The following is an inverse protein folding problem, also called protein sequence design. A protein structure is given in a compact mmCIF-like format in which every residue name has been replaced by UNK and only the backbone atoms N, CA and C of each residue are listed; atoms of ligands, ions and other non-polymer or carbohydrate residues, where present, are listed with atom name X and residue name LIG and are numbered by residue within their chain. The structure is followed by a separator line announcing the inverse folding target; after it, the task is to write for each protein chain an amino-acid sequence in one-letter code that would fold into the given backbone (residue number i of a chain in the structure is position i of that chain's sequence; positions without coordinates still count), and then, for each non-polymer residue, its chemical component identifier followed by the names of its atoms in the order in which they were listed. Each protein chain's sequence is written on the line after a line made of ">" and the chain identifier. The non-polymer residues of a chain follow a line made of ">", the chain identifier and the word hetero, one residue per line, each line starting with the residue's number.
data_IF_993371080636
#
_entry.id   IF_993371080636
#
_cell.length_a   1.000
_cell.length_b   1.000
_cell.length_c   1.000
_cell.angle_alpha   90.00
_cell.angle_beta   90.00
_cell.angle_gamma   90.00
#
_symmetry.space_group_name_H-M   'P 1'
#
loop_
_entity.id
_entity.type
_entity.pdbx_description
1 polymer ?
#
# COMPACT_ATOMS: atom_id res chain seq x y z
N UNK A 1 20.44 -9.11 5.78
CA UNK A 1 20.66 -7.60 6.36
C UNK A 1 19.02 -7.18 5.73
N UNK A 2 18.87 -6.33 7.03
CA UNK A 2 16.91 -5.92 6.87
C UNK A 2 17.00 -4.67 5.91
N UNK A 3 16.58 -5.17 4.85
CA UNK A 3 16.14 -3.59 3.91
C UNK A 3 15.36 -3.09 4.29
N UNK A 4 15.85 -1.49 3.83
CA UNK A 4 16.23 -0.34 4.08
C UNK A 4 14.41 -0.34 3.53
N UNK A 5 13.45 -0.08 4.67
CA UNK A 5 11.98 -0.06 3.42
C UNK A 5 11.97 1.12 2.90
N UNK A 6 12.57 2.39 3.70
CA UNK A 6 12.08 3.40 2.30
C UNK A 6 12.96 3.24 1.20
N UNK A 7 14.18 2.89 0.96
CA UNK A 7 14.66 2.69 -0.72
C UNK A 7 14.11 1.57 -1.56
N UNK A 8 13.36 0.23 -0.62
CA UNK A 8 12.11 -0.04 -1.05
C UNK A 8 10.81 0.84 -1.93
N UNK A 9 10.79 1.50 -0.70
CA UNK A 9 9.70 2.57 -1.25
C UNK A 9 9.98 3.20 -3.07
N UNK A 10 10.77 4.07 -2.45
CA UNK A 10 11.68 4.95 -3.44
C UNK A 10 12.21 4.13 -4.86
N UNK A 11 12.46 2.76 -4.59
CA UNK A 11 12.53 1.83 -5.91
C UNK A 11 11.46 1.74 -6.75
N UNK A 12 10.19 1.30 -5.66
CA UNK A 12 8.88 1.27 -6.55
C UNK A 12 8.40 2.62 -7.47
N UNK A 13 8.60 3.57 -6.86
CA UNK A 13 8.62 4.84 -7.53
C UNK A 13 9.47 5.34 -8.79
N UNK A 14 10.62 4.64 -8.30
CA UNK A 14 11.37 4.27 -10.07
C UNK A 14 10.72 3.56 -11.18
N UNK A 15 10.10 2.35 -10.64
CA UNK A 15 9.39 1.33 -11.94
C UNK A 15 8.76 2.16 -13.01
N UNK A 16 7.80 3.29 -12.26
CA UNK A 16 6.99 3.50 -13.50
C UNK A 16 6.76 5.54 -12.86
N UNK A 17 6.56 5.99 -13.96
CA UNK A 17 6.70 7.22 -13.86
C UNK A 17 4.86 7.90 -13.39
N UNK A 18 3.99 7.07 -13.87
CA UNK A 18 2.53 6.69 -13.43
C UNK A 18 2.83 6.73 -11.85
N UNK A 19 3.66 6.15 -11.12
CA UNK A 19 3.63 5.58 -9.76
C UNK A 19 3.81 7.31 -8.71
N UNK A 20 2.97 7.42 -8.08
CA UNK A 20 3.23 8.87 -7.03
C UNK A 20 3.44 8.54 -5.70
N UNK A 21 3.00 7.71 -5.87
CA UNK A 21 3.15 7.07 -3.79
C UNK A 21 3.66 5.67 -3.70
N UNK A 22 4.02 5.53 -2.87
CA UNK A 22 4.48 4.23 -2.25
C UNK A 22 4.51 4.53 -1.19
N UNK A 23 4.22 3.10 -0.18
CA UNK A 23 4.35 2.92 1.27
C UNK A 23 3.80 2.23 1.48
N UNK A 24 4.18 1.58 2.98
CA UNK A 24 4.71 0.00 3.52
C UNK A 24 3.68 0.38 4.46
N UNK A 25 2.62 -0.32 5.19
CA UNK A 25 1.98 -0.66 6.50
C UNK A 25 1.91 -1.73 7.10
N UNK A 26 2.19 -1.95 8.68
CA UNK A 26 1.93 -3.43 9.21
C UNK A 26 0.55 -3.95 9.35
N UNK A 27 0.43 -5.04 10.13
CA UNK A 27 -0.85 -5.14 10.56
C UNK A 27 -1.94 -4.73 11.10
N UNK A 28 -1.50 -2.86 11.74
CA UNK A 28 -2.40 -2.79 12.67
C UNK A 28 -2.54 -1.34 11.69
N UNK A 29 -1.95 -1.44 10.11
CA UNK A 29 -2.52 -0.06 9.12
C UNK A 29 -1.44 0.97 9.98
N UNK A 30 -0.14 1.01 10.30
CA UNK A 30 0.68 2.20 10.74
C UNK A 30 1.59 1.91 9.62
N UNK A 31 1.64 3.08 9.09
CA UNK A 31 2.66 3.40 7.85
C UNK A 31 4.14 2.99 8.35
N UNK A 32 5.16 2.58 7.91
CA UNK A 32 6.13 2.54 8.67
C UNK A 32 7.45 3.07 7.80
N UNK A 33 7.16 2.82 6.18
CA UNK A 33 8.04 3.64 5.38
C UNK A 33 6.56 4.18 4.58
N UNK A 34 7.26 5.51 3.73
CA UNK A 34 6.52 6.17 2.50
C UNK A 34 7.45 6.66 2.15
N UNK A 35 7.03 7.02 0.27
CA UNK A 35 7.74 7.99 -0.25
C UNK A 35 6.97 8.83 -1.39
N UNK A 36 6.82 9.55 -1.67
CA UNK A 36 6.44 10.67 -2.35
C UNK A 36 6.71 10.98 -3.55
N UNK A 37 6.42 11.11 -4.83
CA UNK A 37 7.21 11.81 -6.15
C UNK A 37 7.65 13.34 -5.80
N UNK A 38 8.36 13.80 -6.07
CA UNK A 38 8.96 15.36 -5.35
C UNK A 38 8.32 15.93 -6.24
N UNK A 39 7.65 15.78 -8.04
CA UNK A 39 7.58 16.63 -9.11
C UNK A 39 5.68 16.61 -8.71
N UNK A 40 5.27 15.83 -7.84
CA UNK A 40 4.01 15.33 -7.67
C UNK A 40 2.92 16.13 -6.36
N UNK A 41 2.40 16.74 -6.60
CA UNK A 41 1.43 17.13 -5.23
C UNK A 41 0.82 15.87 -4.68
N UNK A 42 0.84 15.07 -3.45
CA UNK A 42 0.31 14.29 -2.84
C UNK A 42 -1.30 14.85 -3.28
N UNK A 43 -1.65 13.70 -3.86
CA UNK A 43 -3.39 13.60 -3.77
C UNK A 43 -4.18 13.58 -2.28
N UNK A 44 -3.74 12.34 -1.78
CA UNK A 44 -3.94 12.55 -0.20
C UNK A 44 -3.40 13.13 0.98
N UNK A 45 -3.61 13.83 1.83
CA UNK A 45 -2.37 13.74 2.93
C UNK A 45 -1.87 12.79 3.90
N UNK A 46 -1.05 13.37 4.44
CA UNK A 46 -0.01 12.06 5.06
C UNK A 46 -1.68 11.00 5.99
N UNK A 47 -2.36 12.31 6.60
CA UNK A 47 -3.16 11.69 7.99
C UNK A 47 -4.36 10.44 6.70
N UNK A 48 -4.79 11.03 5.77
CA UNK A 48 -5.65 9.99 4.72
C UNK A 48 -4.81 9.18 4.29
N UNK A 49 -3.69 9.08 4.10
CA UNK A 49 -2.95 8.00 3.69
C UNK A 49 -2.69 7.04 4.97
N UNK A 50 -2.67 7.46 5.94
CA UNK A 50 -2.83 6.55 7.41
C UNK A 50 -4.17 5.68 7.53
N UNK A 51 -4.89 6.68 7.04
CA UNK A 51 -6.54 5.99 7.08
C UNK A 51 -6.24 5.06 6.66
N UNK A 52 -6.02 5.10 4.99
CA UNK A 52 -6.11 4.68 4.13
C UNK A 52 -5.69 3.39 4.42
N UNK A 53 -4.40 3.20 4.93
CA UNK A 53 -3.70 1.89 5.69
C UNK A 53 -4.37 1.29 6.41
N UNK A 54 -4.97 1.34 7.57
CA UNK A 54 -5.74 1.19 8.09
C UNK A 54 -7.47 0.33 8.01
N UNK A 55 -8.01 1.07 6.94
CA UNK A 55 -8.56 0.89 5.72
C UNK A 55 -8.45 -0.35 4.91
N UNK A 56 -7.19 -0.60 4.79
CA UNK A 56 -6.88 -1.98 3.88
C UNK A 56 -6.36 -2.71 4.45
N UNK A 57 -5.37 -2.42 5.94
CA UNK A 57 -5.79 -3.95 7.13
C UNK A 57 -7.12 -4.72 6.78
N UNK A 58 -7.89 -3.53 7.19
CA UNK A 58 -9.66 -4.81 7.68
C UNK A 58 -9.63 -5.26 6.67
N UNK A 59 -9.86 -4.36 5.07
CA UNK A 59 -10.00 -4.89 4.13
C UNK A 59 -9.89 -6.47 3.47
N UNK A 60 -8.03 -6.82 4.08
CA UNK A 60 -7.89 -7.62 3.80
C UNK A 60 -8.20 -8.90 4.73
N UNK A 61 -8.49 -8.39 6.29
CA UNK A 61 -8.59 -9.14 7.50
C UNK A 61 -9.60 -9.99 6.83
N UNK A 62 -10.67 -8.93 6.46
CA UNK A 62 -12.53 -9.66 6.39
C UNK A 62 -12.25 -10.42 4.85
N UNK A 63 -11.47 -10.19 4.14
CA UNK A 63 -11.37 -11.61 3.35
C UNK A 63 -10.94 -13.34 3.56
N UNK A 64 -10.32 -12.95 4.86
CA UNK A 64 -9.42 -14.67 5.95
C UNK A 64 -10.59 -15.23 5.74
N UNK A 65 -12.16 -15.08 6.14
CA UNK A 65 -13.25 -15.43 6.19
C UNK A 65 -13.44 -16.86 4.74
N UNK A 66 -12.88 -16.25 3.73
CA UNK A 66 -13.06 -16.31 2.55
C UNK A 66 -11.68 -17.38 2.01
N UNK A 67 -10.68 -17.51 2.57
CA UNK A 67 -9.83 -18.14 2.39
C UNK A 67 -9.67 -19.81 2.24
N UNK A 68 -10.46 -20.16 2.96
CA UNK A 68 -10.25 -21.93 3.16
C UNK A 68 -11.20 -22.02 1.71
N UNK A 69 -11.84 -21.41 1.17
CA UNK A 69 -12.09 -21.37 -0.41
C UNK A 69 -11.55 -20.92 -1.40
N UNK A 70 -11.23 -19.97 -1.62
CA UNK A 70 -10.89 -19.02 -2.51
C UNK A 70 -9.08 -19.00 -2.75
N UNK A 71 -8.45 -19.42 -1.32
CA UNK A 71 -6.91 -19.08 -1.04
C UNK A 71 -6.93 -18.02 -0.56
N UNK A 72 -5.47 -17.43 0.48
CA UNK A 72 -5.50 -16.41 0.74
C UNK A 72 -5.01 -14.93 -0.04
N UNK A 73 -5.85 -13.97 0.03
CA UNK A 73 -6.04 -12.83 -0.70
C UNK A 73 -4.63 -12.38 -1.08
N UNK A 74 -4.10 -12.15 -1.89
CA UNK A 74 -2.92 -11.78 -2.15
C UNK A 74 -2.48 -10.00 -2.51
N UNK A 75 -3.47 -9.80 -3.33
CA UNK A 75 -3.40 -8.12 -3.46
C UNK A 75 -5.08 -7.70 -3.93
N UNK A 76 -5.11 -6.45 -3.37
CA UNK A 76 -6.66 -5.76 -4.34
C UNK A 76 -6.14 -4.28 -5.02
N UNK A 77 -7.00 -4.10 -5.85
CA UNK A 77 -6.27 -3.05 -6.85
C UNK A 77 -8.05 -2.17 -6.77
N UNK A 78 -7.75 -0.73 -6.98
CA UNK A 78 -8.92 0.06 -7.03
C UNK A 78 -8.56 1.07 -8.13
N UNK A 79 -9.87 1.69 -8.97
CA UNK A 79 -9.44 2.48 -9.67
C UNK A 79 -10.38 3.58 -9.60
N UNK A 80 -10.31 4.68 -9.45
CA UNK A 80 -10.59 6.36 -9.25
C UNK A 80 -11.08 6.68 -11.09
N UNK A 81 -11.72 7.78 -10.48
CA UNK A 81 -11.74 8.60 -11.84
C UNK A 81 -10.45 9.38 -12.29
N UNK A 82 -10.11 9.36 -10.63
CA UNK A 82 -8.52 10.58 -11.22
C UNK A 82 -7.10 9.81 -10.80
N UNK A 83 -7.17 8.45 -10.21
CA UNK A 83 -6.37 7.74 -9.55
C UNK A 83 -6.28 6.40 -9.62
N UNK A 84 -5.16 5.33 -9.58
CA UNK A 84 -5.13 4.06 -9.32
C UNK A 84 -4.71 3.73 -7.94
N UNK A 85 -4.69 2.82 -7.14
CA UNK A 85 -4.38 2.27 -6.25
C UNK A 85 -4.75 0.96 -5.74
N UNK A 86 -3.15 0.31 -6.17
CA UNK A 86 -2.36 -0.75 -5.60
C UNK A 86 -2.30 -1.57 -4.40
N UNK A 87 -3.00 -2.59 -3.66
CA UNK A 87 -2.07 -3.11 -2.49
C UNK A 87 -2.26 -4.27 -2.50
N UNK A 88 -0.85 -4.68 -2.06
CA UNK A 88 -0.18 -5.99 -1.94
C UNK A 88 -0.16 -6.71 -0.58
N UNK A 89 -0.33 -7.76 -0.20
CA UNK A 89 -0.33 -8.32 1.41
C UNK A 89 0.93 -8.86 1.33
N UNK A 90 1.98 -7.89 1.63
CA UNK A 90 3.35 -8.12 2.27
C UNK A 90 3.58 -8.69 3.61
N UNK A 91 4.24 -9.88 3.57
CA UNK A 91 4.03 -10.58 4.80
C UNK A 91 3.57 -10.75 6.28
N UNK A 92 3.57 -9.93 6.72
CA UNK A 92 2.55 -9.23 7.96
C UNK A 92 2.07 -8.08 8.23
N UNK A 93 1.46 -7.79 6.77
CA UNK A 93 1.02 -5.79 6.59
C UNK A 93 0.95 -5.88 5.26
N UNK A 94 0.68 -4.76 4.44
CA UNK A 94 0.24 -4.31 3.27
C UNK A 94 1.23 -3.49 2.68
N UNK A 95 1.32 -3.27 1.27
CA UNK A 95 2.68 -2.29 0.74
C UNK A 95 1.05 -1.56 -0.17
N UNK A 96 1.26 -0.36 -0.39
CA UNK A 96 0.60 0.57 -1.10
C UNK A 96 1.00 1.12 -2.05
N UNK A 97 0.92 1.58 -3.38
CA UNK A 97 1.40 2.32 -4.14
C UNK A 97 0.38 2.47 -5.60
#
# INVERSE_FOLDING_TARGET
>A
MAANLKDTCSEILSLDKSIRFAGIANIMGKVVAQEFRKDVTPLPSFEEVESSAIKSVLRMRTREDYEAKLGRAIYTFTLYEKSRGHQFRWNTGIMHY
#
